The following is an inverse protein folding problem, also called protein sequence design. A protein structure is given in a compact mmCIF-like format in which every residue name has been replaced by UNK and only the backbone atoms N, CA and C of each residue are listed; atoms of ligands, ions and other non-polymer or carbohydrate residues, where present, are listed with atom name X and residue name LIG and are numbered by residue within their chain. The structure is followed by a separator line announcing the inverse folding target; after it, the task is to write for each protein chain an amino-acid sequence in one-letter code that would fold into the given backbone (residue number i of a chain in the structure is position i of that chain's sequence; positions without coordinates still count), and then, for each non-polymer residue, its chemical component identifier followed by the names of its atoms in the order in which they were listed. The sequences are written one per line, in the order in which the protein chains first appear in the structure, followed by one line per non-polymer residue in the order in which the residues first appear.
data_IF_112662169417
#
_entry.id   IF_112662169417
#
_cell.length_a   1.000
_cell.length_b   1.000
_cell.length_c   1.000
_cell.angle_alpha   90.00
_cell.angle_beta   90.00
_cell.angle_gamma   90.00
#
_symmetry.space_group_name_H-M   'P 1'
#
loop_
_entity.id
_entity.type
_entity.pdbx_description
1 polymer ?
#
# COMPACT_ATOMS: atom_id res chain seq x y z
N UNK A 1 8.01 0.05 -12.81
CA UNK A 1 6.70 -0.57 -11.71
C UNK A 1 5.48 0.57 -11.20
N UNK A 2 4.42 -0.09 -11.49
CA UNK A 2 2.92 0.90 -10.44
C UNK A 2 3.91 0.94 -9.27
N UNK A 3 3.32 1.51 -8.36
CA UNK A 3 3.38 0.96 -6.51
C UNK A 3 2.05 0.38 -6.63
N UNK A 4 0.80 0.63 -7.01
CA UNK A 4 -0.72 -0.27 -6.89
C UNK A 4 0.43 -1.59 -7.08
N UNK A 5 1.10 -2.14 -8.72
CA UNK A 5 1.31 -3.04 -8.87
C UNK A 5 2.29 -3.89 -7.85
N UNK A 6 3.10 -3.10 -6.91
CA UNK A 6 4.20 -3.40 -5.94
C UNK A 6 3.39 -3.93 -5.23
N UNK A 7 2.25 -3.29 -4.47
CA UNK A 7 1.50 -3.93 -3.39
C UNK A 7 0.69 -4.78 -3.89
N UNK A 8 -0.18 -5.23 -5.12
CA UNK A 8 -0.78 -6.55 -5.34
C UNK A 8 0.05 -7.40 -5.53
N UNK A 9 0.96 -7.44 -5.58
CA UNK A 9 2.01 -8.55 -5.74
C UNK A 9 2.55 -9.14 -4.36
N UNK A 10 2.73 -8.27 -3.38
CA UNK A 10 3.50 -8.39 -2.32
C UNK A 10 2.12 -8.83 -1.55
N UNK A 11 1.09 -8.07 -1.72
CA UNK A 11 -0.14 -9.14 -0.85
C UNK A 11 -0.34 -10.27 -1.28
N UNK A 12 -0.23 -10.90 -2.75
CA UNK A 12 -0.89 -11.92 -2.95
C UNK A 12 -0.17 -12.71 -2.42
N UNK A 13 1.61 -12.52 -2.50
CA UNK A 13 2.88 -13.49 -2.03
C UNK A 13 2.36 -13.70 -0.50
N UNK A 14 1.70 -12.95 0.52
CA UNK A 14 1.67 -12.75 1.73
C UNK A 14 0.18 -13.49 2.20
N UNK A 15 -0.78 -13.65 1.11
CA UNK A 15 -1.58 -14.23 0.92
C UNK A 15 -2.95 -13.65 2.03
N UNK A 16 -3.01 -11.71 2.02
CA UNK A 16 -3.18 -10.68 2.48
C UNK A 16 -4.18 -9.76 1.60
N UNK A 17 -5.61 -9.85 2.07
CA UNK A 17 -6.43 -8.70 2.03
C UNK A 17 -5.84 -6.94 1.83
N UNK A 18 -6.47 -6.17 1.17
CA UNK A 18 -5.60 -4.79 1.35
C UNK A 18 -6.04 -3.61 2.47
N UNK A 19 -7.02 -4.21 2.74
CA UNK A 19 -7.40 -3.94 4.83
C UNK A 19 -6.51 -4.25 5.71
N UNK A 20 -5.45 -5.40 5.02
CA UNK A 20 -4.80 -5.90 6.32
C UNK A 20 -3.26 -4.65 6.29
N UNK A 21 -3.18 -4.07 4.70
CA UNK A 21 -1.62 -3.48 5.32
C UNK A 21 -2.24 -1.82 5.29
N UNK A 22 -3.58 -1.89 5.07
CA UNK A 22 -4.23 -0.66 5.36
C UNK A 22 -4.59 -0.54 6.87
N UNK A 23 -4.77 -1.89 7.81
CA UNK A 23 -4.97 -1.34 9.06
C UNK A 23 -3.09 -1.66 9.91
N UNK A 24 -2.30 -1.88 8.85
CA UNK A 24 -0.53 -1.77 9.19
C UNK A 24 -0.04 -0.84 9.20
N UNK A 25 -0.60 0.17 8.23
CA UNK A 25 -0.53 1.31 8.11
C UNK A 25 -0.78 2.48 8.88
N UNK A 26 -1.72 2.09 9.87
CA UNK A 26 -3.08 2.61 10.33
C UNK A 26 -3.34 4.29 9.47
N UNK A 27 -3.64 3.56 8.30
CA UNK A 27 -4.49 4.79 7.36
C UNK A 27 -5.89 3.62 7.16
N UNK A 28 -6.95 4.76 6.52
CA UNK A 28 -8.15 4.45 6.41
C UNK A 28 -7.82 3.48 4.68
N UNK A 29 -8.43 2.35 4.22
CA UNK A 29 -8.74 1.54 2.88
C UNK A 29 -8.87 2.76 2.37
N UNK A 30 -9.95 2.91 2.04
CA UNK A 30 -10.45 3.87 1.20
C UNK A 30 -8.76 4.99 0.77
N UNK A 31 -8.63 5.54 1.46
CA UNK A 31 -7.47 6.32 1.80
C UNK A 31 -6.20 5.74 0.81
N UNK A 32 -6.16 4.62 1.61
CA UNK A 32 -4.77 3.41 0.49
C UNK A 32 -5.06 3.81 -0.69
N UNK A 33 -6.56 3.00 -1.09
CA UNK A 33 -7.13 2.86 -2.55
C UNK A 33 -6.81 4.22 -3.22
N UNK A 34 -7.33 5.26 -2.87
CA UNK A 34 -6.68 6.55 -3.28
C UNK A 34 -5.62 7.17 -3.79
N UNK A 35 -4.52 6.64 -3.01
CA UNK A 35 -2.81 6.82 -3.05
C UNK A 35 -2.34 5.37 -3.98
N UNK A 36 -2.68 4.01 -3.77
CA UNK A 36 -2.36 3.47 -4.86
C UNK A 36 -2.72 3.27 -6.52
N UNK A 37 -4.13 4.05 -6.54
CA UNK A 37 -4.65 4.53 -7.89
C UNK A 37 -4.08 5.89 -8.23
N UNK A 38 -3.19 6.54 -7.81
CA UNK A 38 -2.38 7.64 -8.07
C UNK A 38 -3.61 8.89 -8.19
N UNK A 39 -4.50 8.92 -7.19
CA UNK A 39 -5.32 9.68 -7.38
C UNK A 39 -4.97 11.14 -6.13
N UNK A 40 -4.59 10.63 -5.31
CA UNK A 40 -3.75 11.09 -3.76
C UNK A 40 -2.30 10.69 -3.74
N UNK A 41 -1.30 11.88 -4.17
CA UNK A 41 0.34 11.85 -3.94
C UNK A 41 1.02 11.89 -2.83
N UNK A 42 0.34 11.88 -1.63
CA UNK A 42 0.89 12.17 -0.15
C UNK A 42 2.51 11.33 -0.11
N UNK A 43 3.81 11.95 -0.47
CA UNK A 43 5.14 11.73 -0.53
C UNK A 43 5.33 10.82 0.51
N UNK A 44 4.74 11.22 1.44
CA UNK A 44 5.44 10.64 3.27
C UNK A 44 4.48 9.24 3.53
N UNK A 45 3.47 8.93 3.05
CA UNK A 45 2.45 7.68 3.15
C UNK A 45 2.86 7.12 1.62
N UNK A 46 3.26 7.19 0.71
CA UNK A 46 3.86 6.51 -0.55
C UNK A 46 5.29 6.07 0.32
N UNK A 47 6.02 6.59 0.46
CA UNK A 47 7.28 6.02 0.90
C UNK A 47 7.07 5.37 2.20
N UNK A 48 6.02 5.38 3.24
CA UNK A 48 5.88 4.48 4.17
C UNK A 48 5.14 2.88 4.01
N UNK A 49 4.63 3.23 2.51
CA UNK A 49 4.17 1.86 1.82
C UNK A 49 5.13 0.91 0.94
N UNK A 50 6.16 1.68 0.52
CA UNK A 50 7.15 1.35 0.00
C UNK A 50 8.14 0.66 0.79
N UNK A 51 8.80 1.66 2.16
CA UNK A 51 9.48 0.66 3.15
C UNK A 51 8.51 -0.41 3.89
N UNK A 52 7.26 -0.70 3.73
CA UNK A 52 6.69 -1.63 4.49
C UNK A 52 7.22 -2.79 3.84
N UNK A 53 6.74 -2.54 2.25
CA UNK A 53 6.95 -3.58 1.68
C UNK A 53 8.09 -4.02 1.15
N UNK A 54 9.47 -2.99 1.21
CA UNK A 54 10.75 -3.91 1.45
C UNK A 54 11.42 -4.56 2.36
N UNK A 55 10.60 -4.19 4.14
CA UNK A 55 11.01 -4.86 5.14
C UNK A 55 10.11 -5.78 5.29
N UNK A 56 9.29 -6.22 4.80
CA UNK A 56 8.46 -7.88 4.96
C UNK A 56 8.51 -9.02 3.30
#
# INVERSE_FOLDING_TARGET
MTLKKEVDVFLALKSKPRSWLANKLEINEGYLSRILNGRDEPKHQIERIKEFIEKN
#
